data_IF_391994451306
#
_entry.id   IF_391994451306
#
_cell.length_a   1.000
_cell.length_b   1.000
_cell.length_c   1.000
_cell.angle_alpha   90.00
_cell.angle_beta   90.00
_cell.angle_gamma   90.00
#
_symmetry.space_group_name_H-M   'P 1'
#
loop_
_entity.id
_entity.type
_entity.pdbx_description
1 polymer ?
#
# COMPACT_ATOMS: atom_id res chain seq x y z
N UNK A 1 0.55 -4.12 7.72
CA UNK A 1 0.57 -2.72 7.36
C UNK A 1 -0.47 -2.25 7.53
N UNK A 2 -1.96 -2.50 7.38
CA UNK A 2 -2.86 -2.06 7.54
C UNK A 2 -3.20 -1.55 9.16
N UNK A 3 -2.88 -2.70 9.55
CA UNK A 3 -3.00 -2.91 11.52
C UNK A 3 -1.81 -1.52 12.02
N UNK A 4 -0.61 -1.54 11.85
CA UNK A 4 0.04 -0.45 11.81
C UNK A 4 -0.11 1.16 11.33
N UNK A 5 -1.20 1.31 10.49
CA UNK A 5 -1.59 2.24 9.91
C UNK A 5 -2.73 2.43 10.99
N UNK A 6 -3.88 1.60 10.92
CA UNK A 6 -5.01 1.93 12.07
C UNK A 6 -4.07 2.51 13.55
N UNK A 7 -3.51 1.59 13.97
CA UNK A 7 -3.11 1.83 15.39
C UNK A 7 -2.23 3.16 15.74
N UNK A 8 -1.38 3.88 14.18
CA UNK A 8 -0.67 4.96 14.24
C UNK A 8 0.96 4.76 14.63
N UNK A 9 1.24 3.57 14.23
CA UNK A 9 2.73 3.32 14.42
C UNK A 9 3.45 3.32 13.19
N UNK A 10 4.02 4.31 13.41
CA UNK A 10 5.15 4.94 12.51
C UNK A 10 6.14 4.12 12.18
N UNK A 11 6.52 3.40 13.30
CA UNK A 11 7.80 2.33 13.30
C UNK A 11 7.82 1.05 12.95
N UNK A 12 5.85 0.86 12.75
CA UNK A 12 6.37 -0.62 11.85
C UNK A 12 5.94 -0.26 11.00
N UNK A 13 5.61 0.83 10.22
CA UNK A 13 5.18 1.53 8.93
C UNK A 13 6.72 1.22 8.05
N UNK A 14 7.53 1.90 9.05
CA UNK A 14 9.25 2.17 8.08
C UNK A 14 9.76 1.05 8.01
N UNK A 15 9.51 0.18 8.49
CA UNK A 15 10.24 -1.33 7.98
C UNK A 15 9.35 -1.81 7.31
N UNK A 16 8.16 -2.19 7.24
CA UNK A 16 7.47 -2.55 5.87
C UNK A 16 7.04 -1.62 4.94
N UNK A 17 7.02 -0.55 4.76
CA UNK A 17 6.70 0.64 3.95
C UNK A 17 7.79 0.81 2.86
N UNK A 18 7.98 1.36 2.15
CA UNK A 18 9.02 1.86 1.47
C UNK A 18 8.33 3.49 1.70
N UNK A 19 9.60 4.53 1.29
CA UNK A 19 9.61 6.07 1.97
C UNK A 19 8.17 6.55 1.08
N UNK A 20 8.09 6.70 -0.08
CA UNK A 20 6.57 7.07 -0.56
C UNK A 20 5.31 6.49 -0.27
N UNK A 21 5.01 5.27 0.44
CA UNK A 21 4.47 4.87 1.14
C UNK A 21 4.25 5.51 2.22
N UNK A 22 4.88 5.30 2.94
CA UNK A 22 5.19 5.67 4.51
C UNK A 22 4.97 6.92 4.70
N UNK A 23 5.56 8.00 3.95
CA UNK A 23 4.98 9.72 3.72
C UNK A 23 3.43 9.87 3.59
N UNK A 24 3.17 9.45 2.65
CA UNK A 24 1.42 9.58 2.27
C UNK A 24 0.65 9.21 3.82
N UNK A 25 1.02 7.55 4.39
CA UNK A 25 0.79 7.44 5.88
C UNK A 25 0.78 8.02 7.32
N UNK A 26 2.15 8.91 7.27
CA UNK A 26 2.55 9.92 8.05
C UNK A 26 1.82 11.16 8.18
N UNK A 27 1.61 11.97 6.63
CA UNK A 27 0.38 13.38 6.53
C UNK A 27 -0.86 12.29 7.01
N UNK A 28 -1.62 11.42 6.58
CA UNK A 28 -2.58 10.88 7.08
C UNK A 28 -3.01 10.56 8.44
N UNK A 29 -2.06 10.07 9.34
CA UNK A 29 -1.99 10.03 10.77
C UNK A 29 -1.98 11.21 11.62
N UNK A 30 -0.85 12.35 11.25
CA UNK A 30 -0.76 13.67 11.68
C UNK A 30 -2.23 14.70 11.85
N UNK A 31 -3.24 14.11 10.67
CA UNK A 31 -4.30 15.06 10.41
C UNK A 31 -5.35 14.35 10.85
N UNK A 32 -4.90 13.30 11.60
CA UNK A 32 -6.52 12.54 12.53
C UNK A 32 -7.30 13.71 13.28
N UNK A 33 -8.09 13.53 13.48
CA UNK A 33 -8.52 14.31 15.08
C UNK A 33 -8.68 14.14 16.28
N UNK A 34 -7.80 14.48 17.26
CA UNK A 34 -7.78 14.45 18.70
C UNK A 34 -8.68 13.21 19.00
N UNK A 35 -8.17 12.11 19.92
CA UNK A 35 -8.73 11.09 20.52
C UNK A 35 -9.66 10.05 19.36
N UNK A 36 -9.28 10.24 18.00
CA UNK A 36 -10.03 9.68 17.28
C UNK A 36 -9.32 7.92 17.53
N UNK A 37 -9.15 6.74 17.20
CA UNK A 37 -8.81 5.34 17.83
C UNK A 37 -9.49 4.71 16.24
N UNK A 38 -8.62 3.87 15.18
CA UNK A 38 -9.10 3.01 14.03
C UNK A 38 -8.42 2.00 14.35
N UNK A 39 -9.21 1.06 14.20
CA UNK A 39 -9.12 -0.14 14.26
C UNK A 39 -9.55 -0.76 12.86
N UNK A 40 -8.44 -1.40 12.55
CA UNK A 40 -8.51 -2.29 11.01
C UNK A 40 -8.26 -3.81 11.51
N UNK A 41 -9.08 -4.89 10.85
CA UNK A 41 -9.53 -5.88 11.02
C UNK A 41 -9.62 -6.78 9.33
N UNK A 42 -8.79 -7.99 9.48
CA UNK A 42 -9.10 -9.21 8.34
C UNK A 42 -9.57 -10.07 9.09
N UNK A 43 -10.89 -9.97 8.72
CA UNK A 43 -12.13 -11.18 9.22
C UNK A 43 -11.13 -12.54 8.03
N UNK A 44 -10.92 -12.75 7.13
CA UNK A 44 -10.69 -13.83 6.32
C UNK A 44 -9.88 -13.49 4.64
N UNK A 45 -9.05 -14.45 4.25
CA UNK A 45 -8.80 -14.09 3.11
C UNK A 45 -9.77 -15.26 1.84
N UNK A 46 -10.08 -14.65 0.60
CA UNK A 46 -11.18 -15.31 -0.31
C UNK A 46 -10.39 -16.02 -1.45
N UNK A 47 -9.38 -16.94 -0.54
CA UNK A 47 -8.82 -17.83 -1.43
C UNK A 47 -7.11 -17.46 -1.03
N UNK A 48 -6.11 -17.82 -1.42
CA UNK A 48 -4.66 -17.79 -1.40
C UNK A 48 -4.31 -16.46 -2.19
N UNK A 49 -3.41 -15.72 -2.09
CA UNK A 49 -2.79 -14.46 -2.50
C UNK A 49 -2.03 -15.14 -3.83
N UNK A 50 -1.99 -14.41 -4.96
CA UNK A 50 -1.21 -14.96 -5.92
C UNK A 50 -0.49 -14.14 -6.58
N UNK A 51 0.52 -14.20 -7.05
CA UNK A 51 1.94 -13.43 -7.59
C UNK A 51 1.33 -13.23 -9.46
N UNK A 52 0.79 -12.32 -9.42
CA UNK A 52 -0.21 -11.84 -10.90
C UNK A 52 1.05 -11.08 -11.89
N UNK A 53 1.98 -10.77 -11.96
CA UNK A 53 3.43 -10.10 -12.17
C UNK A 53 4.84 -9.95 -11.41
N UNK A 54 5.80 -10.37 -12.17
CA UNK A 54 7.21 -10.05 -11.60
C UNK A 54 7.45 -9.24 -12.73
N UNK A 55 8.37 -8.35 -11.58
CA UNK A 55 9.32 -7.15 -13.16
C UNK A 55 10.69 -7.05 -12.55
N UNK A 56 11.88 -7.45 -13.09
CA UNK A 56 13.44 -6.92 -12.75
C UNK A 56 13.80 -5.93 -13.70
N UNK A 57 14.40 -5.17 -13.15
CA UNK A 57 15.17 -3.89 -14.15
C UNK A 57 16.24 -3.70 -13.67
N UNK A 58 17.26 -4.00 -14.32
CA UNK A 58 18.90 -3.79 -14.33
C UNK A 58 18.85 -2.11 -13.81
N UNK A 59 19.51 -2.02 -12.65
CA UNK A 59 20.12 -0.43 -13.03
C UNK A 59 21.47 0.09 -13.27
N UNK A 60 21.76 1.19 -14.00
CA UNK A 60 23.03 1.56 -14.11
C UNK A 60 24.10 1.66 -13.03
N UNK A 61 23.80 0.81 -12.10
CA UNK A 61 24.90 1.07 -10.97
C UNK A 61 25.64 -0.59 -10.67
N UNK A 62 27.10 -0.53 -10.76
CA UNK A 62 26.90 -1.62 -10.60
C UNK A 62 26.42 -2.99 -9.91
N UNK A 63 26.59 -4.22 -10.37
CA UNK A 63 25.76 -5.37 -10.17
C UNK A 63 24.41 -4.76 -8.45
N UNK A 64 23.90 -4.35 -9.66
CA UNK A 64 22.08 -3.35 -9.07
C UNK A 64 21.11 -3.52 -9.84
N UNK A 65 20.24 -3.98 -9.26
CA UNK A 65 18.80 -4.22 -9.63
C UNK A 65 17.65 -4.10 -8.91
N UNK A 66 16.37 -3.55 -9.31
CA UNK A 66 15.09 -3.62 -8.86
C UNK A 66 14.27 -5.03 -9.45
N UNK A 67 13.45 -5.14 -8.45
CA UNK A 67 12.99 -6.03 -7.96
C UNK A 67 11.44 -5.78 -7.62
N UNK A 68 10.59 -5.90 -8.15
CA UNK A 68 9.10 -6.18 -8.29
C UNK A 68 8.12 -7.10 -8.12
N UNK A 69 6.98 -7.42 -7.60
CA UNK A 69 6.57 -8.41 -7.43
C UNK A 69 4.91 -7.58 -7.21
N UNK A 70 3.77 -7.88 -8.13
CA UNK A 70 1.96 -7.48 -7.86
C UNK A 70 1.34 -9.27 -6.94
N UNK A 71 1.07 -8.57 -6.30
CA UNK A 71 0.32 -9.65 -5.67
C UNK A 71 -1.13 -9.13 -5.61
N UNK A 72 -1.56 -9.89 -5.87
CA UNK A 72 -3.30 -9.79 -6.13
C UNK A 72 -4.09 -10.96 -4.66
N UNK A 73 -4.49 -10.25 -3.86
CA UNK A 73 -5.21 -10.70 -2.25
C UNK A 73 -6.57 -10.18 -2.74
N UNK A 74 -7.40 -11.31 -2.22
CA UNK A 74 -8.58 -10.88 -1.97
C UNK A 74 -9.35 -11.06 -0.56
N UNK A 75 -9.85 -10.39 -0.05
CA UNK A 75 -10.49 -10.75 1.47
C UNK A 75 -11.22 -9.91 1.94
N UNK A 76 -11.59 -10.00 3.49
CA UNK A 76 -12.80 -9.54 4.08
C UNK A 76 -12.11 -8.44 4.98
N UNK A 77 -12.58 -7.80 4.87
CA UNK A 77 -11.82 -6.45 5.87
C UNK A 77 -12.81 -5.47 6.63
N UNK A 78 -12.86 -5.09 7.74
CA UNK A 78 -13.49 -3.89 8.66
C UNK A 78 -12.78 -2.73 9.35
N UNK A 79 -13.15 -1.68 9.27
CA UNK A 79 -11.85 -0.55 9.69
C UNK A 79 -13.74 0.02 11.05
N UNK A 80 -13.09 0.03 11.64
CA UNK A 80 -14.09 0.53 12.99
C UNK A 80 -13.08 2.05 13.55
N UNK A 81 -14.07 3.09 13.59
CA UNK A 81 -13.62 4.62 13.74
C UNK A 81 -14.16 4.70 15.42
N UNK A 82 -13.46 5.03 16.11
CA UNK A 82 -14.08 5.48 17.31
C UNK A 82 -13.62 6.77 17.83
N UNK A 83 -14.75 7.28 17.95
CA UNK A 83 -14.58 9.03 17.92
C UNK A 83 -14.25 9.38 19.72
N UNK A 84 -13.16 10.59 19.88
CA UNK A 84 -13.53 11.00 21.30
C UNK A 84 -14.65 11.14 22.42
N UNK A 85 -15.99 11.22 22.04
CA UNK A 85 -16.91 11.48 22.74
C UNK A 85 -17.76 10.11 22.81
N UNK A 86 -16.82 8.74 23.28
CA UNK A 86 -17.77 7.44 23.00
C UNK A 86 -18.64 7.35 22.33
N UNK A 87 -19.46 8.31 21.81
CA UNK A 87 -21.16 8.41 21.45
C UNK A 87 -21.08 7.40 20.16
N UNK A 88 -20.03 7.64 19.27
CA UNK A 88 -20.09 7.27 17.71
C UNK A 88 -19.28 6.52 16.95
N UNK A 89 -19.28 5.02 17.24
CA UNK A 89 -18.31 3.85 16.51
C UNK A 89 -18.72 3.84 15.41
N UNK A 90 -18.05 4.07 14.42
CA UNK A 90 -18.68 3.82 12.74
C UNK A 90 -17.95 2.92 12.45
N UNK A 91 -18.70 1.89 12.50
CA UNK A 91 -17.80 0.40 12.20
C UNK A 91 -18.15 0.46 10.57
N UNK A 92 -17.47 0.21 9.66
CA UNK A 92 -17.55 -0.23 8.41
C UNK A 92 -17.70 -1.68 8.13
N UNK A 93 -19.09 -1.52 7.68
CA UNK A 93 -19.62 -3.12 7.26
C UNK A 93 -18.29 -3.58 6.71
N UNK A 94 -18.16 -5.41 6.93
CA UNK A 94 -17.13 -6.18 6.48
C UNK A 94 -17.23 -6.35 5.14
N UNK A 95 -16.35 -5.74 4.14
CA UNK A 95 -16.35 -5.52 2.97
C UNK A 95 -15.14 -6.45 2.17
N UNK A 96 -15.52 -6.73 1.03
CA UNK A 96 -15.38 -7.86 0.32
C UNK A 96 -14.35 -7.04 -0.45
N UNK A 97 -12.91 -6.79 -0.41
CA UNK A 97 -11.81 -6.42 -1.29
C UNK A 97 -11.00 -6.71 -1.87
N UNK A 98 -10.75 -6.91 -3.11
CA UNK A 98 -9.61 -6.81 -4.16
C UNK A 98 -8.23 -6.42 -4.85
N UNK A 99 -7.46 -6.49 -4.16
CA UNK A 99 -6.12 -5.73 -3.95
C UNK A 99 -4.99 -5.93 -4.62
N UNK A 100 -4.49 -4.76 -5.31
CA UNK A 100 -3.30 -5.48 -5.83
C UNK A 100 -1.57 -5.09 -5.13
N UNK A 101 -1.30 -5.42 -4.26
CA UNK A 101 -0.19 -5.03 -3.70
C UNK A 101 1.13 -5.16 -4.40
N UNK A 102 2.03 -4.21 -4.66
CA UNK A 102 2.99 -3.83 -5.19
C UNK A 102 4.55 -4.09 -4.17
N UNK A 103 4.63 -5.32 -3.97
CA UNK A 103 6.31 -5.16 -2.84
C UNK A 103 7.36 -5.21 -3.85
N UNK A 104 8.66 -4.24 -3.58
CA UNK A 104 9.69 -4.40 -3.83
C UNK A 104 10.82 -4.49 -3.03
N UNK A 105 12.00 -4.86 -3.54
CA UNK A 105 13.02 -5.02 -2.73
C UNK A 105 14.00 -4.66 -3.87
N UNK A 106 15.54 -4.00 -2.93
CA UNK A 106 16.58 -3.30 -4.44
C UNK A 106 17.99 -4.80 -4.13
N UNK A 107 18.47 -5.09 -5.58
CA UNK A 107 19.71 -5.04 -5.30
C UNK A 107 20.82 -4.02 -5.11
N UNK A 108 22.14 -3.87 -4.53
CA UNK A 108 22.40 -2.15 -4.65
C UNK A 108 24.11 -3.19 -4.78
N UNK A 109 24.73 -3.35 -5.65
CA UNK A 109 26.46 -3.78 -5.92
C UNK A 109 26.29 -5.31 -5.02
N UNK A 110 25.66 -6.22 -5.71
CA UNK A 110 25.46 -7.53 -5.73
C UNK A 110 24.80 -7.73 -3.94
N UNK A 111 24.30 -6.63 -3.15
CA UNK A 111 23.52 -7.31 -1.96
C UNK A 111 22.26 -6.84 -2.23
N UNK A 112 21.34 -8.23 -1.62
CA UNK A 112 19.74 -8.04 -1.35
C UNK A 112 19.35 -7.18 -0.10
N UNK A 113 18.19 -6.40 -0.22
CA UNK A 113 17.86 -5.27 0.37
C UNK A 113 16.07 -6.13 0.79
N UNK A 114 15.65 -6.05 1.65
CA UNK A 114 14.36 -5.86 2.33
C UNK A 114 13.44 -6.14 1.57
N UNK A 115 12.47 -7.19 1.17
CA UNK A 115 10.87 -6.63 0.85
C UNK A 115 10.56 -5.72 1.48
N UNK A 116 10.04 -4.58 0.84
CA UNK A 116 9.11 -3.55 1.53
C UNK A 116 7.70 -3.52 0.25
N UNK A 117 6.44 -2.88 1.02
CA UNK A 117 5.50 -2.62 0.21
C UNK A 117 5.79 -1.30 -0.43
N UNK A 118 6.08 -1.04 -1.53
CA UNK A 118 5.61 0.30 -2.67
C UNK A 118 4.61 1.02 -2.27
N UNK A 119 3.63 0.31 -2.39
CA UNK A 119 1.91 0.62 -2.86
C UNK A 119 0.89 -0.57 -3.39
N UNK A 120 -0.02 0.28 -3.79
CA UNK A 120 -1.24 -0.95 -4.66
C UNK A 120 -1.49 -0.04 -5.83
N UNK A 121 -2.14 -0.93 -6.43
CA UNK A 121 -2.14 -0.30 -8.12
C UNK A 121 -4.04 -1.23 -8.30
N UNK A 122 -4.38 -0.31 -9.54
CA UNK A 122 -5.70 -0.59 -9.57
C UNK A 122 -5.38 -1.37 -11.01
N UNK A 123 -6.51 -2.18 -11.61
CA UNK A 123 -6.73 -3.22 -13.02
C UNK A 123 -6.55 -2.01 -14.33
N UNK A 124 -5.59 -2.24 -14.68
CA UNK A 124 -5.75 -0.63 -16.00
C UNK A 124 -5.97 -1.84 -17.14
N UNK A 125 -6.84 -1.14 -17.96
CA UNK A 125 -7.14 -1.78 -19.05
C UNK A 125 -6.60 -1.72 -19.89
N UNK A 126 -6.74 -2.50 -21.44
CA UNK A 126 -5.65 -2.60 -22.38
C UNK A 126 -5.75 -1.65 -22.88
N UNK A 127 -6.54 -0.71 -23.52
CA UNK A 127 -7.11 0.71 -23.87
C UNK A 127 -6.38 1.68 -22.89
N UNK A 128 -6.56 1.93 -21.77
CA UNK A 128 -5.97 2.73 -21.19
C UNK A 128 -3.63 2.65 -20.91
N UNK A 129 -3.07 1.65 -21.67
CA UNK A 129 -2.07 1.65 -21.81
C UNK A 129 -1.50 1.50 -23.09
N UNK A 130 -2.79 1.44 -24.39
CA UNK A 130 -2.54 1.63 -25.59
C UNK A 130 -2.62 2.78 -26.34
N UNK A 131 -3.95 3.37 -25.20
CA UNK A 131 -4.23 5.03 -25.91
C UNK A 131 -2.93 6.16 -25.74
N UNK A 132 -3.14 6.60 -26.69
CA UNK A 132 -2.32 8.07 -26.96
C UNK A 132 -2.23 9.47 -25.66
N UNK A 133 -2.88 9.00 -24.39
CA UNK A 133 -2.84 9.91 -23.22
C UNK A 133 -1.98 9.25 -22.44
N UNK A 134 -1.24 8.37 -22.63
CA UNK A 134 -0.32 7.67 -21.39
C UNK A 134 0.89 8.57 -20.80
N UNK A 135 0.85 9.89 -21.55
CA UNK A 135 2.11 10.91 -21.16
C UNK A 135 1.47 11.54 -20.00
N UNK A 136 0.48 11.59 -19.23
CA UNK A 136 0.42 12.48 -17.96
C UNK A 136 -0.21 11.67 -16.72
N UNK A 137 0.23 10.70 -16.99
CA UNK A 137 0.11 9.79 -15.16
C UNK A 137 0.82 9.33 -14.27
N UNK A 138 2.19 10.94 -14.59
CA UNK A 138 3.39 10.71 -13.86
C UNK A 138 3.42 11.68 -12.89
N UNK A 139 2.27 12.55 -12.75
CA UNK A 139 2.12 13.99 -11.86
C UNK A 139 1.10 14.56 -11.58
N UNK A 140 0.13 13.77 -10.37
CA UNK A 140 -1.14 14.23 -9.33
C UNK A 140 -0.85 13.40 -7.89
N UNK A 141 0.34 13.55 -7.69
CA UNK A 141 -0.43 14.19 -5.81
C UNK A 141 0.97 15.00 -5.57
N UNK A 142 0.38 16.28 -5.77
CA UNK A 142 0.93 17.50 -5.35
C UNK A 142 0.43 18.51 -5.68
N UNK A 143 -0.70 18.82 -5.02
CA UNK A 143 -1.48 20.41 -4.54
C UNK A 143 -2.60 20.23 -4.06
N UNK A 144 -2.26 20.27 -2.63
CA UNK A 144 -3.09 21.37 -1.88
C UNK A 144 -2.28 21.99 -0.92
#
# INVERSE_FOLDING_TARGET
MYTAFASGDVASLKSVCHEGLLASFRSRINVRPPKESLQWTLHKYIGSPRIVSTNIVSLEIEKSALYQVIVKMQSVQSLERTTANGLASDTTQEKKMVEYVVLQRMMLRAKEETWKIWGTVEESKVEDVLGEDAVVATAAVGKQ
#
